data_IF_846510364565
#
_entry.id   IF_846510364565
#
_cell.length_a   1.000
_cell.length_b   1.000
_cell.length_c   1.000
_cell.angle_alpha   90.00
_cell.angle_beta   90.00
_cell.angle_gamma   90.00
#
_symmetry.space_group_name_H-M   'P 1'
#
loop_
_entity.id
_entity.type
_entity.pdbx_description
1 polymer ?
#
# COMPACT_ATOMS: atom_id res chain seq x y z
N UNK A 1 2.32 -10.25 13.99
CA UNK A 1 1.78 -8.93 13.94
C UNK A 1 1.03 -8.82 15.29
N UNK A 2 1.66 -7.69 16.13
CA UNK A 2 1.26 -6.98 17.10
C UNK A 2 2.48 -6.52 17.55
N UNK A 3 2.61 -5.08 17.05
CA UNK A 3 3.79 -4.65 18.15
C UNK A 3 2.59 -3.21 18.78
N UNK A 4 2.73 -2.81 19.51
CA UNK A 4 2.80 -1.67 20.53
C UNK A 4 2.50 -0.25 19.90
N UNK A 5 2.25 -0.32 18.50
CA UNK A 5 2.63 1.19 17.88
C UNK A 5 1.29 0.88 16.83
N UNK A 6 0.86 0.64 16.57
CA UNK A 6 -0.85 0.23 15.99
C UNK A 6 -1.79 1.47 16.17
N UNK A 7 -1.92 1.49 15.33
CA UNK A 7 -3.10 3.13 15.75
C UNK A 7 -4.28 3.07 14.73
N UNK A 8 -5.47 3.70 15.14
CA UNK A 8 -6.70 3.33 14.66
C UNK A 8 -6.89 4.22 14.57
N UNK A 9 -7.51 5.74 13.19
CA UNK A 9 -7.83 6.58 12.61
C UNK A 9 -9.40 6.14 12.75
N UNK A 10 -10.25 6.46 14.08
CA UNK A 10 -11.53 6.72 14.14
C UNK A 10 -12.23 7.61 13.04
N UNK A 11 -12.90 6.74 12.12
CA UNK A 11 -13.82 8.24 11.00
C UNK A 11 -12.57 8.34 9.93
N UNK A 12 -11.46 7.68 10.19
CA UNK A 12 -10.27 7.59 8.46
C UNK A 12 -9.64 8.57 8.61
N UNK A 13 -8.34 8.34 8.10
CA UNK A 13 -7.12 9.35 8.41
C UNK A 13 -7.51 10.53 7.94
N UNK A 14 -8.04 10.93 7.27
CA UNK A 14 -8.89 12.35 6.67
C UNK A 14 -9.36 13.19 8.02
N UNK A 15 -10.37 12.19 8.84
CA UNK A 15 -10.88 13.11 10.07
C UNK A 15 -9.73 13.15 11.16
N UNK A 16 -9.09 11.98 11.76
CA UNK A 16 -8.05 11.77 12.77
C UNK A 16 -6.93 12.70 12.32
N UNK A 17 -6.96 12.77 11.52
CA UNK A 17 -5.30 13.46 11.14
C UNK A 17 -4.54 12.69 11.43
N UNK A 18 -4.42 11.14 11.38
CA UNK A 18 -3.69 10.62 11.87
C UNK A 18 -3.40 9.00 11.06
N UNK A 19 -2.54 8.08 11.57
CA UNK A 19 -2.14 7.09 10.75
C UNK A 19 -3.29 5.74 11.04
N UNK A 20 -3.84 4.92 9.77
CA UNK A 20 -4.58 4.03 10.59
C UNK A 20 -4.02 2.74 10.06
N UNK A 21 -3.87 1.84 10.99
CA UNK A 21 -2.64 0.48 10.62
C UNK A 21 -3.95 -0.53 9.89
N UNK A 22 -5.04 -0.17 10.11
CA UNK A 22 -5.83 -0.83 9.16
C UNK A 22 -5.91 -1.17 7.75
N UNK A 23 -5.36 -0.26 7.34
CA UNK A 23 -4.69 0.23 5.77
C UNK A 23 -3.91 -0.57 5.09
N UNK A 24 -2.78 -0.87 6.12
CA UNK A 24 -1.89 -1.87 5.97
C UNK A 24 -2.17 -3.09 6.23
N UNK A 25 -2.99 -3.88 7.13
CA UNK A 25 -3.10 -4.79 8.16
C UNK A 25 -4.36 -5.21 7.22
N UNK A 26 -5.27 -4.71 7.11
CA UNK A 26 -6.65 -5.38 5.69
C UNK A 26 -6.00 -5.30 4.40
N UNK A 27 -5.00 -4.70 4.07
CA UNK A 27 -4.44 -4.73 2.38
C UNK A 27 -3.76 -6.32 2.16
N UNK A 28 -2.61 -5.83 3.25
CA UNK A 28 -2.42 -7.75 3.41
C UNK A 28 -2.87 -9.34 3.03
N UNK A 29 -4.25 -8.58 3.50
CA UNK A 29 -5.02 -10.24 3.71
C UNK A 29 -5.79 -9.70 2.12
N UNK A 30 -6.25 -8.58 1.98
CA UNK A 30 -6.52 -8.65 0.69
C UNK A 30 -5.88 -8.85 -0.81
N UNK A 31 -4.52 -8.67 -0.24
CA UNK A 31 -3.37 -8.63 -1.68
C UNK A 31 -3.44 -10.15 -1.91
N UNK A 32 -3.46 -11.15 -0.87
CA UNK A 32 -3.13 -12.60 -1.33
C UNK A 32 -4.06 -13.28 -1.98
N UNK A 33 -5.27 -12.66 -2.31
CA UNK A 33 -6.29 -12.82 -3.73
C UNK A 33 -5.55 -12.14 -4.81
N UNK A 34 -5.18 -11.00 -4.84
CA UNK A 34 -4.26 -10.25 -5.73
C UNK A 34 -3.43 -11.53 -6.49
N UNK A 35 -2.34 -12.20 -5.59
CA UNK A 35 -1.00 -12.83 -5.63
C UNK A 35 -1.64 -14.31 -6.55
N UNK A 36 -2.45 -15.05 -6.15
CA UNK A 36 -3.43 -16.06 -6.29
C UNK A 36 -4.15 -16.24 -7.53
N UNK A 37 -5.01 -14.79 -8.02
CA UNK A 37 -5.88 -14.81 -9.07
C UNK A 37 -4.97 -14.18 -10.42
N UNK A 38 -3.58 -13.14 -9.90
CA UNK A 38 -3.66 -12.24 -11.37
C UNK A 38 -2.05 -12.86 -10.52
N UNK A 39 -1.03 -13.76 -10.74
CA UNK A 39 0.02 -14.17 -10.98
C UNK A 39 0.80 -13.52 -11.75
N UNK A 40 0.41 -13.13 -13.02
CA UNK A 40 1.16 -12.52 -14.16
C UNK A 40 1.65 -10.90 -13.86
N UNK A 41 0.78 -10.37 -13.20
CA UNK A 41 0.51 -8.98 -12.75
C UNK A 41 1.05 -8.85 -11.17
N UNK A 42 0.39 -9.11 -10.37
CA UNK A 42 0.96 -9.26 -9.22
C UNK A 42 1.62 -10.18 -8.33
N UNK A 43 1.93 -11.56 -8.96
CA UNK A 43 2.78 -12.49 -8.32
C UNK A 43 3.42 -12.22 -7.22
N UNK A 44 3.93 -12.96 -5.95
CA UNK A 44 5.13 -12.28 -5.21
C UNK A 44 6.10 -13.17 -4.92
N UNK A 45 6.51 -13.75 -6.11
CA UNK A 45 7.77 -14.03 -7.04
C UNK A 45 7.98 -13.63 -7.86
N UNK A 46 9.29 -13.40 -8.25
CA UNK A 46 10.09 -12.59 -9.34
C UNK A 46 9.41 -13.20 -10.91
N UNK A 47 9.33 -12.53 -11.80
CA UNK A 47 8.68 -12.95 -13.12
C UNK A 47 7.59 -12.22 -12.94
N UNK A 48 6.58 -11.37 -11.80
CA UNK A 48 5.45 -10.50 -12.18
C UNK A 48 5.68 -8.85 -12.20
N UNK A 49 4.38 -8.58 -12.60
CA UNK A 49 4.73 -7.22 -12.94
C UNK A 49 4.90 -6.39 -11.62
N UNK A 50 4.39 -6.84 -10.28
CA UNK A 50 4.47 -5.93 -9.28
C UNK A 50 6.49 -6.44 -8.68
N UNK A 51 7.16 -7.86 -9.11
CA UNK A 51 8.21 -8.04 -8.44
C UNK A 51 9.51 -7.16 -9.58
N UNK A 52 8.76 -6.88 -10.99
CA UNK A 52 9.76 -6.25 -11.51
C UNK A 52 9.63 -4.80 -11.40
N UNK A 53 8.79 -3.62 -10.72
CA UNK A 53 8.09 -2.88 -10.05
C UNK A 53 9.15 -2.88 -8.81
N UNK A 54 9.01 -3.78 -8.17
CA UNK A 54 9.67 -3.84 -6.89
C UNK A 54 11.02 -4.03 -6.99
N UNK A 55 11.80 -4.69 -8.09
CA UNK A 55 13.12 -4.68 -8.26
C UNK A 55 13.50 -3.45 -8.50
N UNK A 56 12.74 -2.45 -9.02
CA UNK A 56 13.31 -1.20 -9.82
C UNK A 56 13.10 -0.20 -8.76
N UNK A 57 12.67 -0.38 -8.11
CA UNK A 57 12.57 0.20 -6.62
C UNK A 57 13.67 0.12 -5.34
N UNK A 58 14.01 -1.06 -5.63
CA UNK A 58 15.30 -1.06 -4.60
C UNK A 58 16.69 -1.94 -5.54
N UNK A 59 16.42 -0.64 -6.74
CA UNK A 59 18.02 -0.75 -7.55
C UNK A 59 18.12 -2.11 -7.78
N UNK A 60 17.59 -3.53 -8.08
CA UNK A 60 18.21 -4.67 -8.54
C UNK A 60 17.02 -5.93 -7.62
N UNK A 61 17.21 -6.89 -7.92
CA UNK A 61 16.49 -7.81 -7.55
C UNK A 61 17.38 -8.36 -6.11
N UNK A 62 16.61 -8.36 -4.73
CA UNK A 62 17.50 -8.74 -3.97
C UNK A 62 16.60 -10.03 -3.33
N UNK A 63 16.97 -11.55 -3.25
CA UNK A 63 15.89 -12.18 -2.59
C UNK A 63 16.09 -12.26 -0.39
N UNK A 64 16.50 -11.69 -0.33
CA UNK A 64 16.82 -11.40 0.72
C UNK A 64 17.26 -9.62 1.15
N UNK A 65 16.75 -9.23 2.35
CA UNK A 65 17.17 -7.94 2.50
C UNK A 65 18.82 -7.65 2.55
N UNK A 66 19.22 -6.74 1.59
CA UNK A 66 21.10 -6.74 1.73
C UNK A 66 21.38 -5.75 2.98
N UNK A 67 22.48 -5.81 2.91
CA UNK A 67 23.37 -4.91 3.69
C UNK A 67 22.92 -3.29 3.66
N UNK A 68 23.40 -2.85 2.42
CA UNK A 68 22.65 -1.34 2.00
C UNK A 68 21.85 -1.89 0.65
N UNK A 69 21.38 -1.14 0.26
CA UNK A 69 20.21 -0.61 -0.74
C UNK A 69 21.17 0.39 -1.60
N UNK A 70 21.28 0.49 -3.32
CA UNK A 70 21.92 1.92 -4.10
C UNK A 70 21.24 2.61 -3.08
N UNK A 71 21.87 4.37 -3.35
CA UNK A 71 21.64 5.24 -3.17
C UNK A 71 20.23 5.58 -3.99
N UNK A 72 20.06 5.52 -5.25
CA UNK A 72 19.01 5.59 -6.05
C UNK A 72 17.66 4.44 -5.76
N UNK A 73 17.69 3.62 -4.84
CA UNK A 73 16.46 2.80 -4.36
C UNK A 73 15.87 4.25 -3.67
N UNK A 74 14.11 3.87 -4.14
CA UNK A 74 13.12 4.38 -3.04
C UNK A 74 12.27 3.86 -2.29
N UNK A 75 12.20 2.30 -2.57
CA UNK A 75 12.30 1.50 -1.20
C UNK A 75 13.32 0.43 -0.43
N UNK A 76 13.01 0.50 1.11
CA UNK A 76 14.72 -0.23 1.54
C UNK A 76 13.88 -0.60 2.61
N UNK A 77 13.67 -2.06 2.65
CA UNK A 77 13.09 -2.32 3.67
C UNK A 77 14.52 -3.66 4.82
N UNK A 78 13.78 -2.57 5.82
CA UNK A 78 14.90 -3.24 6.94
C UNK A 78 15.14 -4.41 7.61
N UNK A 79 13.90 -4.82 7.69
CA UNK A 79 13.67 -6.40 8.62
C UNK A 79 14.17 -7.18 8.01
N UNK A 80 15.85 -7.79 8.70
CA UNK A 80 16.77 -8.90 7.68
C UNK A 80 15.94 -10.05 8.36
N UNK A 81 15.11 -10.19 8.72
CA UNK A 81 14.37 -11.84 8.67
C UNK A 81 13.85 -11.66 7.38
N UNK A 82 13.23 -11.05 6.81
CA UNK A 82 12.56 -10.96 5.88
C UNK A 82 13.05 -11.66 4.01
N UNK A 83 12.42 -12.33 3.97
CA UNK A 83 12.74 -12.65 1.92
C UNK A 83 12.56 -11.93 1.42
N UNK A 84 12.49 -12.03 0.04
CA UNK A 84 11.75 -11.50 -1.11
C UNK A 84 10.09 -11.82 -1.09
N UNK A 85 9.14 -12.83 -0.72
CA UNK A 85 7.82 -13.23 -0.30
C UNK A 85 7.59 -11.59 0.50
N UNK A 86 8.31 -11.34 1.81
CA UNK A 86 7.37 -10.30 2.52
C UNK A 86 7.64 -9.22 2.08
N UNK A 87 9.43 -8.99 1.60
CA UNK A 87 9.15 -7.14 0.68
C UNK A 87 8.66 -7.17 0.06
N UNK A 88 7.94 -8.00 -1.12
CA UNK A 88 7.02 -7.64 -2.19
C UNK A 88 5.71 -7.35 -1.26
N UNK A 89 5.07 -7.99 -0.52
CA UNK A 89 4.15 -7.82 0.49
C UNK A 89 3.84 -6.22 0.65
N UNK A 90 4.87 -5.83 1.08
CA UNK A 90 5.32 -4.57 1.83
C UNK A 90 5.24 -3.83 0.57
N UNK A 91 5.89 -4.05 -0.47
CA UNK A 91 5.96 -2.86 -1.19
C UNK A 91 4.78 -3.04 -1.69
N UNK A 92 4.08 -4.08 -1.83
CA UNK A 92 2.47 -3.58 -3.11
C UNK A 92 1.36 -2.78 -2.04
N UNK A 93 1.77 -2.99 -0.52
CA UNK A 93 0.88 -1.72 0.25
C UNK A 93 1.72 -0.54 0.14
N UNK A 94 2.57 -0.07 0.05
CA UNK A 94 3.28 1.13 -0.07
C UNK A 94 3.24 1.77 -1.54
N UNK A 95 2.83 1.06 -2.26
CA UNK A 95 2.89 1.46 -3.72
C UNK A 95 0.81 2.25 -3.40
N UNK A 96 0.38 0.79 -3.53
CA UNK A 96 -1.24 0.96 -3.42
C UNK A 96 -1.62 2.72 -2.13
N UNK A 97 -0.76 2.36 -0.98
CA UNK A 97 -1.08 3.86 0.09
C UNK A 97 -0.63 5.09 -0.56
N UNK A 98 0.74 4.98 -1.26
CA UNK A 98 0.51 6.61 -2.02
C UNK A 98 -0.24 6.94 -3.54
N UNK A 99 -0.17 5.69 -4.16
CA UNK A 99 -1.69 5.87 -4.99
C UNK A 99 -3.17 6.70 -4.93
N UNK A 100 -3.34 6.25 -3.87
CA UNK A 100 -5.00 6.68 -3.43
C UNK A 100 -4.17 8.02 -2.31
N UNK A 101 -3.18 8.23 -2.45
CA UNK A 101 -2.61 9.57 -1.62
C UNK A 101 -2.97 9.43 -0.23
N UNK A 102 -3.17 8.06 0.74
CA UNK A 102 -3.37 7.82 2.02
C UNK A 102 -2.06 8.17 2.66
N UNK A 103 -0.82 8.44 1.87
CA UNK A 103 0.45 8.69 2.75
C UNK A 103 0.83 10.29 2.43
N UNK A 104 0.23 11.26 2.11
CA UNK A 104 -0.12 12.78 2.47
C UNK A 104 0.02 13.21 3.13
N UNK A 105 1.23 13.97 3.07
CA UNK A 105 1.42 15.05 4.24
C UNK A 105 0.18 15.90 5.10
N UNK A 106 -1.00 16.10 4.01
CA UNK A 106 -2.20 16.68 4.77
C UNK A 106 -3.18 15.83 5.33
N UNK A 107 -2.59 14.76 5.41
CA UNK A 107 -3.83 13.72 6.33
C UNK A 107 -2.83 13.12 7.61
N UNK A 108 -1.37 13.04 7.37
CA UNK A 108 -0.98 11.99 8.29
C UNK A 108 0.65 12.23 8.08
N UNK A 109 1.36 11.87 9.57
CA UNK A 109 2.72 11.83 9.03
C UNK A 109 3.62 10.40 8.94
N UNK A 110 2.74 9.81 8.58
CA UNK A 110 3.28 8.17 8.50
C UNK A 110 4.25 7.93 6.95
N UNK A 111 4.04 9.54 6.14
CA UNK A 111 5.26 9.16 5.40
C UNK A 111 6.31 9.43 5.72
N UNK A 112 6.38 10.59 6.46
CA UNK A 112 7.96 11.37 6.91
C UNK A 112 8.21 10.35 7.67
N UNK A 113 7.72 9.68 9.08
CA UNK A 113 7.72 8.46 9.85
C UNK A 113 8.54 7.47 9.35
N UNK A 114 8.57 7.06 7.93
CA UNK A 114 8.84 5.86 7.59
C UNK A 114 9.79 6.37 6.16
N UNK A 115 10.51 7.40 6.38
CA UNK A 115 11.19 7.83 4.97
C UNK A 115 12.27 7.05 4.57
N UNK A 116 12.94 6.36 5.94
CA UNK A 116 13.87 5.19 5.90
C UNK A 116 13.82 4.33 4.61
N UNK A 117 12.53 3.85 5.21
CA UNK A 117 12.11 2.92 4.14
C UNK A 117 11.43 3.08 3.38
N UNK A 118 10.33 3.83 2.57
CA UNK A 118 9.76 4.60 1.91
C UNK A 118 9.37 6.08 2.07
N UNK A 119 9.50 7.14 0.75
CA UNK A 119 9.50 8.17 0.92
C UNK A 119 8.74 8.88 -0.08
N UNK A 120 7.31 8.09 -1.03
CA UNK A 120 7.12 8.30 -2.27
C UNK A 120 5.57 8.51 -1.28
N UNK A 121 4.91 10.04 -1.18
CA UNK A 121 3.69 9.97 -0.41
C UNK A 121 2.19 10.38 -1.07
N UNK A 122 2.81 11.44 -2.42
CA UNK A 122 1.24 10.72 -3.19
C UNK A 122 1.39 9.99 -4.43
N UNK A 123 0.16 9.83 -5.31
CA UNK A 123 0.17 9.40 -6.76
C UNK A 123 0.60 10.13 -7.86
N UNK A 124 0.79 11.50 -7.40
CA UNK A 124 1.80 12.31 -8.24
C UNK A 124 3.29 11.69 -8.28
N UNK A 125 3.72 11.39 -7.03
CA UNK A 125 5.34 11.28 -6.39
C UNK A 125 5.43 9.65 -7.42
N UNK A 126 4.59 8.92 -7.13
CA UNK A 126 4.44 7.19 -7.53
C UNK A 126 4.65 7.66 -9.06
N UNK A 127 3.56 8.15 -9.70
CA UNK A 127 4.08 8.50 -10.81
C UNK A 127 5.03 9.00 -11.95
N UNK A 128 5.37 9.72 -10.85
CA UNK A 128 7.10 10.73 -11.48
C UNK A 128 8.14 9.26 -11.08
N UNK A 129 8.23 8.79 -10.53
CA UNK A 129 9.37 7.81 -9.53
C UNK A 129 9.53 6.36 -9.76
N UNK A 130 8.06 6.09 -9.69
CA UNK A 130 7.82 4.35 -10.23
C UNK A 130 6.72 4.50 -11.05
N UNK A 131 6.85 4.12 -12.44
CA UNK A 131 6.22 4.25 -13.57
C UNK A 131 5.79 3.17 -13.30
N UNK A 132 6.29 1.88 -13.45
CA UNK A 132 5.86 1.02 -13.61
C UNK A 132 4.63 0.07 -12.30
N UNK A 133 4.89 0.82 -11.24
CA UNK A 133 4.06 0.40 -10.14
C UNK A 133 2.50 1.44 -10.62
N UNK A 134 2.50 2.62 -10.98
CA UNK A 134 1.60 3.53 -11.45
C UNK A 134 1.24 2.98 -12.70
N UNK A 135 1.96 2.15 -13.89
CA UNK A 135 1.14 1.23 -14.52
C UNK A 135 -0.01 0.41 -14.63
N UNK A 136 1.01 -0.63 -13.16
CA UNK A 136 0.30 -1.90 -12.79
C UNK A 136 -1.13 -1.64 -12.29
N UNK A 137 -1.06 -0.60 -11.37
CA UNK A 137 -2.70 0.08 -10.71
C UNK A 137 -3.39 0.63 -11.10
N UNK A 138 -2.71 1.74 -12.52
CA UNK A 138 -4.19 2.37 -13.03
C UNK A 138 -4.28 1.99 -14.49
N UNK A 139 -3.46 1.22 -15.33
CA UNK A 139 -3.61 1.32 -16.74
C UNK A 139 -3.71 -0.24 -17.47
N UNK A 140 -3.99 -0.78 -15.84
CA UNK A 140 -4.30 -2.63 -16.64
C UNK A 140 -5.55 -2.96 -16.77
N UNK A 141 -6.47 -2.32 -16.11
CA UNK A 141 -7.80 -2.31 -16.31
C UNK A 141 -8.79 -3.15 -14.75
N UNK A 142 -8.08 -2.88 -13.83
CA UNK A 142 -7.83 -3.65 -12.37
C UNK A 142 -8.90 -2.61 -11.78
N UNK A 143 -9.70 -3.55 -10.93
CA UNK A 143 -10.33 -2.72 -9.96
C UNK A 143 -10.09 -2.59 -8.98
N UNK A 144 -8.77 -2.26 -8.70
CA UNK A 144 -7.93 -1.78 -7.34
C UNK A 144 -8.88 -0.62 -6.74
N UNK A 145 -8.29 0.00 -5.34
CA UNK A 145 -8.87 0.82 -4.43
C UNK A 145 -7.92 2.29 -5.49
N UNK A 146 -9.07 3.63 -5.61
CA UNK A 146 -8.78 4.64 -6.04
C UNK A 146 -9.01 5.57 -5.05
N UNK A 147 -9.16 5.28 -3.84
CA UNK A 147 -9.66 6.45 -2.78
C UNK A 147 -9.65 5.77 -1.48
N UNK A 148 -9.63 7.20 -0.71
CA UNK A 148 -8.82 6.66 0.54
C UNK A 148 -10.11 6.33 1.42
N UNK A 149 -10.16 5.01 2.21
CA UNK A 149 -11.06 4.63 2.99
C UNK A 149 -11.85 5.96 4.07
N UNK A 150 -12.88 6.08 4.11
CA UNK A 150 -13.48 7.14 5.36
C UNK A 150 -14.04 6.66 6.39
N UNK A 151 -13.46 5.33 7.14
CA UNK A 151 -14.13 5.20 8.12
C UNK A 151 -15.43 4.90 9.26
N UNK A 152 -16.15 5.49 7.91
CA UNK A 152 -17.69 5.16 8.03
C UNK A 152 -18.65 4.09 7.73
N UNK A 153 -18.20 2.87 8.33
CA UNK A 153 -18.82 1.30 7.81
C UNK A 153 -20.56 1.61 7.98
N UNK A 154 -21.14 2.44 8.62
CA UNK A 154 -22.45 2.17 8.93
C UNK A 154 -23.18 1.89 8.00
N UNK A 155 -24.54 1.12 7.89
CA UNK A 155 -25.46 0.55 7.24
C UNK A 155 -26.06 1.74 7.08
N UNK A 156 -26.11 2.31 6.21
CA UNK A 156 -27.47 3.46 5.15
C UNK A 156 -28.51 2.95 5.95
N UNK A 157 -29.22 2.64 6.53
CA UNK A 157 -30.59 2.75 6.49
C UNK A 157 -31.55 3.11 6.00
N UNK A 158 -31.83 3.59 4.07
CA UNK A 158 -32.52 4.10 3.86
C UNK A 158 -34.11 3.57 4.33
N UNK A 159 -34.35 4.86 4.82
CA UNK A 159 -36.10 4.65 5.79
C UNK A 159 -37.02 4.68 4.08
N UNK A 160 -37.79 3.16 4.24
CA UNK A 160 -38.91 2.97 4.02
C UNK A 160 -39.67 3.11 4.67
N UNK A 161 -40.47 4.36 4.63
CA UNK A 161 -41.50 4.88 5.15
C UNK A 161 -42.89 3.94 4.71
N UNK A 162 -42.97 2.96 6.25
CA UNK A 162 -43.88 1.32 6.17
C UNK A 162 -45.69 2.53 6.31
N UNK A 163 -46.62 2.88 5.11
CA UNK A 163 -47.36 3.31 6.03
C UNK A 163 -48.21 2.15 6.52
N UNK A 164 -48.16 2.87 7.94
CA UNK A 164 -49.10 1.94 8.64
C UNK A 164 -50.66 2.69 8.60
N UNK A 165 -51.67 1.59 8.14
CA UNK A 165 -52.64 1.94 8.23
C UNK A 165 -53.92 3.01 7.22
#
# INVERSE_FOLDING_TARGET
MYFGEDSWAFGGVRQAGSWDTNLEEIWHVLSMGWYHTYPEYFGDEPGSRLADAMDSARGGQFRTVPESYPESAWYRYDDDSCDYYCQIHEYFYWILMANIDALSPEYTNKCADSEDEWFLCTRAELQQVDPLAYDLLNNQGFNLPTNIPVGDYQRRVTGAQVNRS
#
